data_IF_227553778621
#
_entry.id   IF_227553778621
#
_cell.length_a   1.000
_cell.length_b   1.000
_cell.length_c   1.000
_cell.angle_alpha   90.00
_cell.angle_beta   90.00
_cell.angle_gamma   90.00
#
_symmetry.space_group_name_H-M   'P 1'
#
loop_
_entity.id
_entity.type
_entity.pdbx_description
1 polymer ?
#
# COMPACT_ATOMS: atom_id res chain seq x y z
N UNK A 1 -10.41 -13.71 -5.64
CA UNK A 1 -9.39 -13.60 -4.43
C UNK A 1 -8.25 -13.50 -4.70
N UNK A 2 -7.23 -12.23 -5.05
CA UNK A 2 -5.93 -12.04 -5.42
C UNK A 2 -5.20 -12.44 -4.63
N UNK A 3 -4.48 -13.34 -4.91
CA UNK A 3 -2.85 -14.08 -4.27
C UNK A 3 -2.33 -12.81 -3.75
N UNK A 4 -1.04 -13.03 -2.85
CA UNK A 4 -0.55 -12.00 -2.49
C UNK A 4 0.79 -11.78 -3.68
N UNK A 5 1.08 -12.57 -4.49
CA UNK A 5 1.98 -11.99 -5.74
C UNK A 5 1.05 -10.97 -6.95
N UNK A 6 -0.03 -11.49 -6.83
CA UNK A 6 -1.03 -10.60 -7.52
C UNK A 6 -1.26 -8.99 -6.87
N UNK A 7 -1.07 -9.03 -5.70
CA UNK A 7 -1.46 -7.91 -5.10
C UNK A 7 -0.38 -6.99 -5.15
N UNK A 8 1.33 -7.86 -4.99
CA UNK A 8 2.46 -6.99 -5.11
C UNK A 8 2.34 -6.26 -6.33
N UNK A 9 2.05 -7.30 -7.28
CA UNK A 9 2.38 -6.89 -9.20
C UNK A 9 0.91 -5.23 -9.19
N UNK A 10 0.14 -5.62 -8.47
CA UNK A 10 -0.85 -4.45 -8.37
C UNK A 10 -0.92 -3.24 -7.38
N UNK A 11 -0.37 -3.10 -6.79
CA UNK A 11 0.42 -2.47 -5.62
C UNK A 11 1.45 -1.60 -6.74
N UNK A 12 2.42 -2.19 -7.53
CA UNK A 12 3.45 -2.01 -8.25
C UNK A 12 2.68 -1.00 -9.37
N UNK A 13 2.03 -1.29 -10.12
CA UNK A 13 1.41 -0.61 -11.16
C UNK A 13 0.58 0.39 -10.74
N UNK A 14 -0.33 0.25 -9.19
CA UNK A 14 -0.68 1.66 -9.35
C UNK A 14 0.28 2.78 -8.91
N UNK A 15 1.44 2.44 -8.06
CA UNK A 15 2.65 3.25 -7.26
C UNK A 15 3.29 4.03 -8.48
N UNK A 16 3.75 2.95 -9.70
CA UNK A 16 4.03 3.42 -10.73
C UNK A 16 3.31 4.51 -11.65
N UNK A 17 1.99 4.28 -11.48
CA UNK A 17 1.01 5.71 -11.83
C UNK A 17 1.04 6.90 -11.20
N UNK A 18 1.25 6.42 -9.58
CA UNK A 18 0.91 7.49 -8.98
C UNK A 18 2.44 8.41 -8.98
N UNK A 19 3.64 7.83 -8.93
CA UNK A 19 4.56 8.59 -8.93
C UNK A 19 5.83 8.79 -9.99
N UNK A 20 4.89 8.74 -11.15
CA UNK A 20 5.21 8.67 -12.88
C UNK A 20 6.22 9.60 -12.75
N UNK A 21 6.28 11.07 -12.08
CA UNK A 21 7.16 12.05 -12.27
C UNK A 21 7.33 12.43 -11.09
N UNK A 22 7.45 11.53 -9.86
CA UNK A 22 8.93 11.84 -8.72
C UNK A 22 10.21 11.36 -9.26
N UNK A 23 10.87 12.08 -8.40
CA UNK A 23 12.26 11.64 -8.35
C UNK A 23 12.30 10.18 -7.83
N UNK A 24 11.25 9.73 -6.55
CA UNK A 24 11.61 8.89 -5.95
C UNK A 24 11.38 7.34 -6.63
N UNK A 25 12.42 6.75 -6.57
CA UNK A 25 12.34 4.94 -6.64
C UNK A 25 11.40 3.75 -6.13
N UNK A 26 10.24 4.06 -6.01
CA UNK A 26 9.32 2.90 -5.22
C UNK A 26 10.09 1.13 -4.92
N UNK A 27 9.66 1.36 -3.71
CA UNK A 27 10.44 0.04 -3.24
C UNK A 27 9.20 -0.57 -2.75
N UNK A 28 8.45 -1.63 -3.08
CA UNK A 28 7.70 -2.75 -2.56
C UNK A 28 8.32 -3.72 -1.45
N UNK A 29 7.79 -3.29 -0.30
CA UNK A 29 8.47 -4.02 1.15
C UNK A 29 7.64 -5.42 1.22
N UNK A 30 7.49 -6.25 0.41
CA UNK A 30 6.70 -7.16 0.23
C UNK A 30 6.79 -8.36 1.77
N UNK A 31 8.05 -8.29 2.13
CA UNK A 31 8.06 -8.90 3.74
C UNK A 31 7.01 -8.52 5.21
N UNK A 32 6.82 -7.07 4.67
CA UNK A 32 5.93 -6.42 5.73
C UNK A 32 4.32 -6.31 5.08
N UNK A 33 4.25 -7.17 3.91
CA UNK A 33 2.63 -6.97 3.71
C UNK A 33 1.39 -7.53 4.44
N UNK A 34 0.48 -6.76 5.39
CA UNK A 34 -0.33 -7.61 5.99
C UNK A 34 -1.19 -8.37 5.02
N UNK A 35 -2.13 -9.44 5.57
CA UNK A 35 -3.29 -9.91 4.87
C UNK A 35 -4.61 -9.83 5.93
N UNK A 36 -5.87 -8.77 5.57
CA UNK A 36 -6.97 -8.87 5.62
C UNK A 36 -7.81 -9.48 4.90
N UNK A 37 -9.05 -10.18 5.81
CA UNK A 37 -9.88 -10.87 4.50
C UNK A 37 -10.34 -10.24 3.82
N UNK A 38 -10.62 -8.90 3.51
CA UNK A 38 -10.93 -8.92 2.14
C UNK A 38 -10.01 -7.38 1.11
N UNK A 39 -8.55 -7.27 2.01
CA UNK A 39 -7.32 -6.69 1.40
C UNK A 39 -6.38 -7.58 1.61
N UNK A 40 -4.99 -6.54 1.02
CA UNK A 40 -3.26 -6.96 1.19
C UNK A 40 -3.28 -5.48 2.00
N UNK A 41 -2.44 -5.42 2.97
CA UNK A 41 -2.07 -3.97 2.93
C UNK A 41 -0.50 -3.82 2.82
N UNK A 42 -0.25 -3.42 1.42
CA UNK A 42 1.13 -3.23 0.69
C UNK A 42 2.14 -2.10 1.28
N UNK A 43 3.23 -2.84 2.11
CA UNK A 43 3.97 -1.42 2.31
C UNK A 43 4.83 -1.14 1.52
N UNK A 44 5.53 -0.01 1.04
CA UNK A 44 6.39 0.44 0.49
C UNK A 44 7.35 2.01 0.94
N UNK A 45 8.24 2.42 0.03
CA UNK A 45 9.20 3.29 0.43
C UNK A 45 9.75 3.67 -0.57
N UNK A 46 10.86 4.97 -0.79
CA UNK A 46 11.67 5.07 -1.50
C UNK A 46 13.15 4.59 -1.36
N UNK A 47 13.60 4.13 -1.98
CA UNK A 47 15.18 3.85 -1.95
C UNK A 47 15.96 5.03 -1.46
N UNK A 48 15.88 6.05 -1.86
CA UNK A 48 16.64 7.12 -1.43
C UNK A 48 16.28 7.71 -0.02
N UNK A 49 14.81 7.26 0.57
CA UNK A 49 14.52 7.36 1.78
C UNK A 49 15.41 5.95 2.49
N UNK A 50 15.18 4.74 2.37
CA UNK A 50 15.56 3.21 3.02
C UNK A 50 17.16 3.65 2.71
N UNK A 51 18.18 4.06 2.07
CA UNK A 51 19.29 4.50 1.69
C UNK A 51 20.04 5.47 2.73
N UNK A 52 19.21 6.36 3.06
CA UNK A 52 19.88 7.52 3.51
C UNK A 52 19.39 7.88 4.85
N UNK A 53 17.96 7.08 5.63
CA UNK A 53 17.45 7.49 6.72
C UNK A 53 17.01 8.77 6.52
N UNK A 54 16.77 9.65 5.87
CA UNK A 54 16.27 11.23 5.51
C UNK A 54 14.63 11.26 5.20
N UNK A 55 14.19 11.69 6.26
CA UNK A 55 12.44 11.72 6.27
C UNK A 55 11.71 12.57 4.85
N UNK A 56 12.36 13.34 4.72
CA UNK A 56 12.25 14.64 3.65
C UNK A 56 12.14 13.78 2.17
N UNK A 57 12.87 12.58 2.13
CA UNK A 57 12.77 11.82 1.00
C UNK A 57 11.86 10.75 0.96
N UNK A 58 10.62 10.04 2.70
CA UNK A 58 9.77 9.39 2.27
C UNK A 58 9.08 9.74 1.39
N UNK A 59 8.10 8.69 1.46
CA UNK A 59 6.75 8.79 0.66
C UNK A 59 6.05 9.58 1.83
N UNK A 60 4.87 10.17 1.21
CA UNK A 60 3.74 11.05 2.49
C UNK A 60 2.87 9.90 3.15
N UNK A 61 2.45 8.67 2.31
CA UNK A 61 2.04 7.47 2.61
C UNK A 61 2.90 6.74 2.33
N UNK A 62 3.08 5.14 3.16
CA UNK A 62 4.00 4.03 2.69
C UNK A 62 3.45 2.81 2.86
N UNK A 63 1.65 2.67 2.86
CA UNK A 63 0.79 1.44 2.57
C UNK A 63 -0.30 1.89 1.38
N UNK A 64 0.18 1.24 -0.02
CA UNK A 64 -1.33 0.44 -0.54
C UNK A 64 -2.48 -0.60 -0.02
N UNK A 65 -3.64 0.03 -0.03
CA UNK A 65 -4.52 -1.45 0.01
C UNK A 65 -5.11 -1.72 -1.27
N UNK A 66 -4.59 -3.19 -1.22
CA UNK A 66 -4.93 -3.99 -2.51
C UNK A 66 -6.53 -4.96 -2.24
N UNK A 67 -7.82 -4.28 -2.88
CA UNK A 67 -8.47 -5.32 -2.40
C UNK A 67 -8.61 -6.54 -3.03
N UNK A 68 -8.96 -7.61 -2.30
CA UNK A 68 -8.49 -9.42 -2.83
C UNK A 68 -9.84 -9.37 -3.86
N UNK A 69 -10.71 -8.21 -4.27
CA UNK A 69 -11.62 -8.68 -5.36
C UNK A 69 -11.17 -7.78 -6.48
N UNK A 70 -10.22 -7.39 -6.82
CA UNK A 70 -9.51 -7.09 -7.91
C UNK A 70 -9.96 -5.52 -8.22
N UNK A 71 -10.51 -5.11 -7.47
CA UNK A 71 -10.76 -3.60 -7.43
C UNK A 71 -9.62 -2.52 -7.47
N UNK A 72 -9.49 -1.70 -8.09
CA UNK A 72 -8.38 -0.57 -8.21
C UNK A 72 -7.64 -0.53 -6.76
N UNK A 73 -6.52 -0.73 -6.32
CA UNK A 73 -5.78 -0.07 -5.28
C UNK A 73 -6.14 1.17 -5.10
N UNK A 74 -5.87 1.54 -3.49
CA UNK A 74 -6.07 2.97 -3.46
C UNK A 74 -4.84 3.28 -2.07
N UNK A 75 -4.80 4.50 -1.71
CA UNK A 75 -4.20 4.79 -0.50
C UNK A 75 -5.57 4.53 0.63
N UNK A 76 -5.01 4.59 2.03
CA UNK A 76 -5.83 4.87 3.25
C UNK A 76 -5.72 5.87 3.72
N UNK A 77 -7.30 6.54 3.93
CA UNK A 77 -7.29 7.76 4.45
C UNK A 77 -5.74 8.44 5.30
N UNK A 78 -5.45 9.50 5.26
CA UNK A 78 -4.27 10.47 5.10
C UNK A 78 -4.70 10.49 7.07
N UNK A 79 -3.84 10.53 7.24
CA UNK A 79 -3.26 10.46 9.16
C UNK A 79 -3.95 9.26 10.12
N UNK A 80 -4.56 8.31 9.54
CA UNK A 80 -4.75 7.08 10.23
C UNK A 80 -3.12 6.66 11.00
N UNK A 81 -3.41 6.32 12.20
CA UNK A 81 -2.56 5.22 13.24
C UNK A 81 -2.40 3.90 12.09
N UNK A 82 -1.70 3.13 12.45
CA UNK A 82 -1.40 1.94 11.90
C UNK A 82 -2.62 0.92 12.80
N UNK A 83 -2.95 1.69 13.72
CA UNK A 83 -3.61 0.81 14.99
C UNK A 83 -5.10 1.51 14.58
N UNK A 84 -5.26 2.83 13.71
CA UNK A 84 -6.63 3.32 13.26
C UNK A 84 -6.87 2.24 11.77
N UNK A 85 -5.94 2.66 11.01
CA UNK A 85 -5.80 1.63 9.97
C UNK A 85 -5.92 -0.30 9.77
N UNK A 86 -5.57 -0.44 10.87
CA UNK A 86 -6.28 -2.00 11.24
C UNK A 86 -7.25 -2.00 12.00
N UNK A 87 -8.07 -1.36 12.09
CA UNK A 87 -9.78 -1.25 12.85
C UNK A 87 -10.20 -1.05 11.96
N UNK A 88 -10.11 0.20 10.69
CA UNK A 88 -10.36 0.83 9.47
C UNK A 88 -10.75 -0.86 8.55
N UNK A 89 -9.72 -1.40 8.19
CA UNK A 89 -9.48 -2.65 7.78
C UNK A 89 -10.44 -3.56 8.16
N UNK A 90 -10.13 -3.73 9.70
CA UNK A 90 -11.20 -4.82 10.19
C UNK A 90 -12.65 -4.86 9.70
N UNK A 91 -12.78 -3.57 9.79
CA UNK A 91 -14.48 -2.76 9.69
C UNK A 91 -15.07 -3.16 8.69
N UNK A 92 -14.03 -3.32 7.47
CA UNK A 92 -14.92 -2.95 6.61
C UNK A 92 -14.99 -4.11 5.83
N UNK A 93 -16.48 -4.51 5.60
CA UNK A 93 -16.86 -6.03 4.71
C UNK A 93 -17.01 -5.59 3.56
N UNK A 94 -16.46 -6.31 2.63
CA UNK A 94 -16.68 -6.46 1.52
C UNK A 94 -18.29 -6.24 0.84
N UNK A 95 -18.84 -5.25 0.53
CA UNK A 95 -20.07 -5.44 0.46
C UNK A 95 -19.89 -5.40 -1.34
N UNK A 96 -20.50 -7.27 -1.36
CA UNK A 96 -20.45 -8.00 -2.72
C UNK A 96 -21.60 -6.95 -3.33
N UNK A 97 -21.22 -6.09 -4.67
CA UNK A 97 -22.32 -5.92 -5.37
C UNK A 97 -22.24 -6.60 -6.83
#
# INVERSE_FOLDING_TARGET
>A
MLSLSEAHHAARRFLEGVYVDDSMTIVIRTDLTEDYPWAWAVRFDSQEHIGSGDPGRAPSVSVVVVPKTGEVPYFPPKDMTPEEFAEYASAIRPTAL
#
